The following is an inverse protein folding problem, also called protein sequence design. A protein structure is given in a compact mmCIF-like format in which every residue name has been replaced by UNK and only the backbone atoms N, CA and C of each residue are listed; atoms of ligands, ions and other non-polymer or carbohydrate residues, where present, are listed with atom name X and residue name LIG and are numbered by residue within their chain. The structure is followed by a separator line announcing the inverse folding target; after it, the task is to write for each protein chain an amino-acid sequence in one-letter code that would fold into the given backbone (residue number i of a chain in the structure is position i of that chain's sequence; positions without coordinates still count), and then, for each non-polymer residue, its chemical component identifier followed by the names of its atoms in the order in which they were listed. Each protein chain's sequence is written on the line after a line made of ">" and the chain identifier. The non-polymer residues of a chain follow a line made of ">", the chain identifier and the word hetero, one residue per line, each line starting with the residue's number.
data_IF_692744438738
#
_entry.id   IF_692744438738
#
_cell.length_a   1.000
_cell.length_b   1.000
_cell.length_c   1.000
_cell.angle_alpha   90.00
_cell.angle_beta   90.00
_cell.angle_gamma   90.00
#
_symmetry.space_group_name_H-M   'P 1'
#
loop_
_entity.id
_entity.type
_entity.pdbx_description
1 polymer ?
#
# COMPACT_ATOMS: atom_id res chain seq x y z
N UNK A 1 -4.53 32.83 0.39
CA UNK A 1 -3.55 31.60 -0.81
C UNK A 1 -3.63 30.04 0.00
N UNK A 2 -3.93 28.83 0.17
CA UNK A 2 -4.04 27.66 0.57
C UNK A 2 -2.34 27.19 0.11
N UNK A 3 -1.45 27.51 1.00
CA UNK A 3 0.01 26.64 0.10
C UNK A 3 -0.36 25.78 -0.26
N UNK A 4 -0.40 24.99 -1.09
CA UNK A 4 -0.07 23.51 -1.58
C UNK A 4 1.10 23.18 -0.56
N UNK A 5 0.51 22.07 0.31
CA UNK A 5 1.97 20.97 0.99
C UNK A 5 3.10 20.05 -0.03
N UNK A 6 3.91 21.30 -0.55
CA UNK A 6 4.48 20.79 -1.63
C UNK A 6 5.47 19.87 -1.31
N UNK A 7 5.93 20.00 0.15
CA UNK A 7 7.03 19.08 0.87
C UNK A 7 6.07 17.51 0.69
N UNK A 8 5.15 17.39 0.67
CA UNK A 8 4.21 15.93 0.59
C UNK A 8 4.34 15.39 -0.67
N UNK A 9 4.30 15.97 -1.34
CA UNK A 9 4.61 15.40 -3.04
C UNK A 9 5.94 14.84 -3.25
N UNK A 10 7.17 15.79 -2.73
CA UNK A 10 7.70 15.30 -2.87
C UNK A 10 8.70 14.39 -2.07
N UNK A 11 7.98 14.09 -0.67
CA UNK A 11 8.34 12.69 -0.08
C UNK A 11 7.40 11.44 -0.91
N UNK A 12 6.53 11.49 -1.52
CA UNK A 12 6.23 10.65 -2.01
C UNK A 12 6.86 10.22 -2.96
N UNK A 13 7.46 11.58 -3.96
CA UNK A 13 8.47 10.69 -4.92
C UNK A 13 9.48 10.37 -4.18
N UNK A 14 10.01 10.29 -3.13
CA UNK A 14 11.32 10.08 -2.41
C UNK A 14 10.60 8.34 -2.43
N UNK A 15 9.56 8.43 -1.48
CA UNK A 15 8.96 7.01 -1.13
C UNK A 15 9.13 6.00 -2.46
N UNK A 16 8.17 6.21 -3.35
CA UNK A 16 8.40 5.70 -5.13
C UNK A 16 9.71 5.27 -5.54
N UNK A 17 11.01 5.63 -5.27
CA UNK A 17 12.34 6.07 -5.91
C UNK A 17 12.72 4.47 -4.38
N UNK A 18 12.34 5.14 -3.55
CA UNK A 18 12.92 3.98 -2.01
C UNK A 18 12.33 2.32 -2.63
N UNK A 19 11.03 2.44 -3.00
CA UNK A 19 10.74 1.07 -3.01
C UNK A 19 11.24 0.52 -4.48
N UNK A 20 11.16 1.42 -5.24
CA UNK A 20 11.97 1.24 -6.79
C UNK A 20 13.51 0.43 -6.73
N UNK A 21 14.57 1.21 -5.86
CA UNK A 21 15.28 0.83 -5.74
C UNK A 21 15.93 -0.05 -4.99
N UNK A 22 14.79 -1.01 -3.81
CA UNK A 22 14.63 -2.14 -3.44
C UNK A 22 14.36 -3.00 -4.25
N UNK A 23 13.32 -3.14 -5.21
CA UNK A 23 12.89 -4.18 -6.16
C UNK A 23 14.40 -4.17 -7.04
N UNK A 24 14.69 -3.55 -7.52
CA UNK A 24 15.75 -3.76 -8.51
C UNK A 24 16.60 -4.24 -8.20
N UNK A 25 17.22 -4.10 -6.86
CA UNK A 25 18.50 -4.62 -6.19
C UNK A 25 18.21 -5.97 -5.68
N UNK A 26 17.14 -5.79 -5.05
CA UNK A 26 16.71 -7.28 -3.64
C UNK A 26 15.78 -8.18 -4.40
N UNK A 27 14.94 -7.32 -4.77
CA UNK A 27 13.41 -8.48 -5.27
C UNK A 27 13.37 -8.76 -6.45
N UNK A 28 14.19 -8.09 -7.50
CA UNK A 28 14.41 -9.21 -8.87
C UNK A 28 15.36 -10.20 -9.00
N UNK A 29 16.58 -9.97 -7.99
CA UNK A 29 17.67 -11.15 -8.16
C UNK A 29 17.17 -12.21 -6.84
N UNK A 30 16.01 -11.51 -6.36
CA UNK A 30 16.08 -12.75 -4.62
C UNK A 30 15.50 -13.78 -4.83
N UNK A 31 14.58 -13.92 -5.90
CA UNK A 31 13.35 -15.02 -6.09
C UNK A 31 13.64 -15.16 -8.01
N UNK A 32 14.25 -16.19 -8.37
CA UNK A 32 13.96 -16.45 -9.67
C UNK A 32 12.81 -16.76 -10.14
N UNK A 33 12.57 -17.63 -9.52
CA UNK A 33 11.09 -18.54 -9.80
C UNK A 33 9.49 -17.32 -9.95
N UNK A 34 9.71 -16.88 -8.27
CA UNK A 34 8.52 -15.82 -8.63
C UNK A 34 8.95 -14.77 -9.54
N UNK A 35 9.90 -14.35 -9.89
CA UNK A 35 10.07 -13.34 -11.04
C UNK A 35 9.87 -14.03 -12.72
N UNK A 36 10.15 -15.12 -13.26
CA UNK A 36 9.92 -16.21 -14.20
C UNK A 36 8.38 -16.11 -14.25
N UNK A 37 7.73 -16.06 -13.18
CA UNK A 37 6.20 -16.48 -13.59
C UNK A 37 5.06 -15.15 -13.68
N UNK A 38 6.07 -13.86 -12.70
CA UNK A 38 5.61 -12.75 -13.36
C UNK A 38 5.40 -12.17 -14.34
N UNK A 39 6.22 -12.64 -15.15
CA UNK A 39 7.14 -11.30 -16.31
C UNK A 39 6.93 -12.59 -17.70
N UNK A 40 6.48 -13.97 -17.12
CA UNK A 40 6.17 -14.80 -18.20
C UNK A 40 7.06 -15.47 -18.97
N UNK A 41 8.54 -15.60 -18.17
CA UNK A 41 9.63 -15.43 -19.44
C UNK A 41 10.01 -17.15 -18.11
N UNK A 42 11.27 -17.88 -18.98
CA UNK A 42 11.85 -19.00 -18.49
C UNK A 42 12.74 -18.69 -17.25
N UNK A 43 12.64 -19.95 -15.88
CA UNK A 43 13.84 -19.33 -15.25
C UNK A 43 15.34 -19.26 -15.59
N UNK A 44 15.81 -17.79 -15.15
CA UNK A 44 16.75 -17.74 -15.31
C UNK A 44 18.01 -18.82 -14.69
N UNK A 45 19.17 -18.90 -15.74
CA UNK A 45 20.37 -20.17 -15.15
C UNK A 45 20.82 -19.68 -13.76
N UNK A 46 20.98 -20.13 -13.26
CA UNK A 46 22.10 -20.34 -12.00
C UNK A 46 23.27 -19.54 -12.38
N UNK A 47 23.89 -18.71 -11.95
CA UNK A 47 25.11 -18.18 -11.92
C UNK A 47 25.20 -16.71 -13.14
N UNK A 48 24.19 -16.65 -13.33
CA UNK A 48 23.72 -15.13 -13.87
C UNK A 48 23.99 -14.25 -12.57
N UNK A 49 24.72 -12.95 -12.60
CA UNK A 49 24.98 -11.67 -11.57
C UNK A 49 23.55 -10.95 -11.88
N UNK A 50 22.49 -11.15 -11.26
CA UNK A 50 21.59 -10.20 -11.03
C UNK A 50 21.41 -8.41 -10.74
N UNK A 51 22.07 -8.54 -9.61
CA UNK A 51 22.36 -7.53 -8.84
C UNK A 51 23.30 -6.61 -9.62
N UNK A 52 22.56 -5.44 -9.86
CA UNK A 52 23.64 -4.25 -10.35
C UNK A 52 24.69 -4.01 -9.31
N UNK A 53 25.98 -4.11 -9.53
CA UNK A 53 27.17 -3.64 -8.54
C UNK A 53 27.31 -2.25 -7.81
N UNK A 54 26.89 -1.62 -8.85
CA UNK A 54 26.66 -0.33 -8.35
C UNK A 54 25.58 0.17 -7.17
N UNK A 55 24.75 -0.72 -6.71
CA UNK A 55 23.70 0.07 -5.68
C UNK A 55 24.01 -0.55 -4.20
N UNK A 56 25.22 -1.53 -4.65
CA UNK A 56 25.99 -1.97 -3.07
C UNK A 56 25.58 -1.00 -1.81
N UNK A 57 25.76 0.40 -1.85
CA UNK A 57 25.59 1.46 -1.16
C UNK A 57 24.34 1.72 0.14
N UNK A 58 23.40 1.09 -1.16
CA UNK A 58 22.56 1.28 -0.46
C UNK A 58 21.93 0.32 0.54
N UNK A 59 22.20 -0.92 0.85
CA UNK A 59 22.29 -1.49 1.82
C UNK A 59 23.56 -2.01 2.80
N UNK A 60 24.62 -0.75 2.84
CA UNK A 60 25.63 -0.73 3.63
C UNK A 60 24.97 -0.13 4.95
N UNK A 61 23.50 -0.04 5.06
CA UNK A 61 22.85 0.23 6.24
C UNK A 61 22.76 -0.75 6.78
N UNK A 62 22.43 -1.48 7.91
CA UNK A 62 22.24 -2.70 8.72
C UNK A 62 21.00 -2.38 8.88
N UNK A 63 20.01 -3.64 9.13
CA UNK A 63 18.80 -3.53 9.22
C UNK A 63 17.97 -2.46 8.44
N UNK A 64 17.73 -2.03 7.56
CA UNK A 64 16.98 -1.05 7.02
C UNK A 64 16.56 -1.24 5.48
N UNK A 65 15.83 -1.78 5.12
CA UNK A 65 14.74 -1.98 4.06
C UNK A 65 14.10 -0.65 3.59
N UNK A 66 14.17 -0.35 2.65
CA UNK A 66 14.05 0.78 1.84
C UNK A 66 12.61 0.60 1.23
N UNK A 67 11.92 -0.72 1.16
CA UNK A 67 10.56 -0.41 0.58
C UNK A 67 9.69 -0.60 1.75
N UNK A 68 9.89 -1.13 2.87
CA UNK A 68 9.07 -0.60 4.34
C UNK A 68 9.49 0.79 4.66
N UNK A 69 10.74 1.10 4.52
CA UNK A 69 10.67 2.49 4.92
C UNK A 69 9.35 3.63 3.48
N UNK A 70 10.13 2.95 2.36
CA UNK A 70 8.87 3.74 1.43
C UNK A 70 7.52 3.93 1.20
N UNK A 71 7.40 2.39 2.20
CA UNK A 71 5.92 2.03 1.70
C UNK A 71 4.92 2.80 3.09
N UNK A 72 5.90 2.98 4.25
CA UNK A 72 5.82 3.33 5.51
C UNK A 72 5.16 5.25 5.36
N UNK A 73 6.21 5.59 4.81
CA UNK A 73 5.87 6.79 4.26
C UNK A 73 5.16 7.36 3.59
N UNK A 74 4.97 6.43 2.08
CA UNK A 74 4.09 7.01 1.30
C UNK A 74 2.79 6.82 2.01
N UNK A 75 2.22 5.95 3.10
CA UNK A 75 0.96 6.09 3.92
C UNK A 75 1.19 6.77 4.93
N UNK A 76 1.99 7.15 5.74
CA UNK A 76 1.80 8.53 6.57
C UNK A 76 1.50 9.81 5.58
N UNK A 77 2.45 9.83 4.85
CA UNK A 77 2.22 11.04 3.79
C UNK A 77 0.45 11.29 3.39
N UNK A 78 0.13 9.91 2.90
CA UNK A 78 -1.07 10.08 2.48
C UNK A 78 -2.46 10.16 3.51
N UNK A 79 -2.41 9.91 4.65
CA UNK A 79 -2.91 10.14 6.17
C UNK A 79 -3.12 11.42 6.23
N UNK A 80 -1.83 11.97 5.98
CA UNK A 80 -1.58 13.55 6.17
C UNK A 80 -2.24 14.20 5.04
N UNK A 81 -2.50 14.31 4.10
CA UNK A 81 -2.61 15.33 3.01
C UNK A 81 -4.78 15.04 2.84
N UNK A 82 -4.78 13.94 3.37
CA UNK A 82 -6.55 13.21 2.86
C UNK A 82 -7.58 14.33 3.76
N UNK A 83 -7.13 14.55 5.26
CA UNK A 83 -7.98 15.12 6.22
C UNK A 83 -8.26 16.82 5.17
N UNK A 84 -7.40 17.45 4.50
CA UNK A 84 -7.62 18.54 3.45
C UNK A 84 -8.67 18.03 2.55
N UNK A 85 -8.43 17.18 1.67
CA UNK A 85 -9.57 16.88 1.13
C UNK A 85 -10.75 16.27 1.23
N UNK A 86 -10.90 16.10 2.44
CA UNK A 86 -12.39 15.37 3.02
C UNK A 86 -13.08 16.67 3.48
N UNK A 87 -12.65 17.38 3.75
CA UNK A 87 -12.78 18.87 4.30
C UNK A 87 -13.68 19.84 3.23
N UNK A 88 -12.88 19.63 2.40
CA UNK A 88 -13.55 19.99 1.05
C UNK A 88 -15.13 19.18 0.41
N UNK A 89 -16.38 19.45 0.67
CA UNK A 89 -17.20 18.95 -0.16
C UNK A 89 -17.89 17.91 0.21
N UNK A 90 -18.76 17.08 -0.10
CA UNK A 90 -19.39 15.96 0.30
C UNK A 90 -18.97 14.64 0.27
N UNK A 91 -19.27 14.18 1.35
CA UNK A 91 -18.09 12.09 1.23
C UNK A 91 -18.56 11.82 -0.09
N UNK A 92 -19.62 11.57 -0.92
CA UNK A 92 -19.76 11.09 -2.37
C UNK A 92 -18.67 11.86 -3.38
N UNK A 93 -18.73 13.75 -3.17
CA UNK A 93 -17.61 14.41 -4.41
C UNK A 93 -16.35 13.77 -3.70
N UNK A 94 -15.98 13.74 -2.62
CA UNK A 94 -14.59 13.18 -1.83
C UNK A 94 -14.08 11.97 -2.56
N UNK A 95 -15.54 10.39 -2.76
CA UNK A 95 -15.03 9.39 -2.98
C UNK A 95 -14.86 9.07 -4.71
N UNK A 96 -15.81 9.80 -5.67
CA UNK A 96 -15.80 10.31 -6.81
C UNK A 96 -14.98 10.79 -7.39
N UNK A 97 -14.16 12.24 -6.82
CA UNK A 97 -13.10 12.91 -7.19
C UNK A 97 -11.45 11.36 -6.88
N UNK A 98 -11.28 10.70 -5.64
CA UNK A 98 -10.25 9.63 -6.01
C UNK A 98 -10.34 8.71 -6.45
N UNK A 99 -11.65 8.47 -6.99
CA UNK A 99 -12.04 7.58 -7.99
C UNK A 99 -11.55 7.89 -9.59
N UNK A 100 -12.04 8.90 -9.81
CA UNK A 100 -11.21 9.59 -10.85
C UNK A 100 -10.02 9.59 -11.29
N UNK A 101 -9.49 10.07 -10.01
CA UNK A 101 -7.73 10.20 -10.31
C UNK A 101 -6.91 9.06 -10.60
N UNK A 102 -7.71 7.94 -9.93
CA UNK A 102 -6.68 6.63 -9.55
C UNK A 102 -7.21 5.72 -10.49
N UNK A 103 -8.28 5.38 -10.72
CA UNK A 103 -9.16 4.53 -11.83
C UNK A 103 -8.48 4.23 -13.39
N UNK A 104 -8.20 5.91 -13.54
CA UNK A 104 -7.65 5.87 -15.26
C UNK A 104 -6.02 5.10 -15.49
N UNK A 105 -5.63 5.84 -14.43
CA UNK A 105 -4.28 5.36 -14.48
C UNK A 105 -3.96 3.93 -13.93
N UNK A 106 -4.55 3.72 -13.24
CA UNK A 106 -4.59 1.93 -12.58
C UNK A 106 -4.99 1.48 -13.74
N UNK A 107 -6.03 1.51 -14.46
CA UNK A 107 -6.40 0.57 -15.49
C UNK A 107 -5.26 0.86 -16.92
N UNK A 108 -4.61 2.22 -16.90
CA UNK A 108 -3.67 2.01 -17.68
C UNK A 108 -2.57 0.47 -17.27
N UNK A 109 -2.02 1.22 -16.37
CA UNK A 109 -0.99 0.40 -15.88
C UNK A 109 -1.09 -0.91 -15.82
N UNK A 110 -2.29 -1.54 -15.35
CA UNK A 110 -2.60 -2.89 -15.11
C UNK A 110 -2.80 -3.51 -16.84
N UNK A 111 -3.23 -3.03 -17.71
CA UNK A 111 -3.35 -3.18 -19.57
C UNK A 111 -2.09 -3.03 -19.71
N UNK A 112 -0.73 -2.33 -19.32
CA UNK A 112 0.48 -2.70 -19.55
C UNK A 112 1.49 -3.69 -19.02
N UNK A 113 0.83 -4.21 -17.33
CA UNK A 113 1.33 -5.22 -17.24
C UNK A 113 1.04 -6.53 -18.25
N UNK A 114 -0.70 -6.84 -18.50
CA UNK A 114 -0.70 -7.78 -19.27
C UNK A 114 -0.36 -7.51 -21.09
N UNK A 115 0.31 -6.48 -21.19
CA UNK A 115 0.58 -6.52 -22.88
C UNK A 115 2.27 -6.66 -22.48
N UNK A 116 2.78 -7.01 -21.21
CA UNK A 116 4.14 -7.03 -20.97
C UNK A 116 4.28 -8.11 -20.76
N UNK A 117 3.51 -8.80 -20.16
CA UNK A 117 3.38 -10.41 -19.70
C UNK A 117 2.73 -11.16 -21.26
N UNK A 118 2.12 -10.91 -21.86
CA UNK A 118 2.01 -11.27 -23.57
C UNK A 118 3.17 -11.27 -24.45
N UNK A 119 3.38 -9.82 -24.72
CA UNK A 119 4.92 -9.57 -24.99
C UNK A 119 5.93 -10.34 -24.68
N UNK A 120 6.40 -10.85 -23.40
CA UNK A 120 7.36 -11.56 -22.87
C UNK A 120 6.97 -13.58 -23.13
N UNK A 121 5.90 -13.92 -22.88
CA UNK A 121 5.11 -15.07 -23.70
C UNK A 121 5.53 -15.66 -24.73
N UNK A 122 5.14 -14.39 -25.53
CA UNK A 122 5.43 -14.59 -27.19
C UNK A 122 6.50 -14.73 -28.03
N UNK A 123 7.50 -14.00 -27.01
CA UNK A 123 8.95 -13.91 -27.30
C UNK A 123 9.63 -14.94 -26.88
N UNK A 124 9.38 -15.71 -25.79
CA UNK A 124 10.25 -17.19 -25.19
C UNK A 124 9.15 -18.18 -25.33
N UNK A 125 7.77 -18.52 -26.49
CA UNK A 125 7.23 -18.91 -26.44
C UNK A 125 6.16 -20.42 -25.58
N UNK A 126 6.27 -18.84 -24.43
CA UNK A 126 5.22 -19.82 -23.37
C UNK A 126 4.31 -19.41 -23.67
N UNK A 127 3.28 -20.09 -23.48
CA UNK A 127 1.62 -20.21 -23.17
C UNK A 127 0.93 -18.65 -22.24
N UNK A 128 -0.14 -17.87 -22.44
CA UNK A 128 -0.51 -17.30 -21.74
C UNK A 128 -0.95 -17.89 -20.77
N UNK A 129 -0.94 -17.55 -19.30
CA UNK A 129 -0.74 -18.19 -18.24
C UNK A 129 -2.31 -17.85 -17.29
N UNK A 130 -2.82 -17.00 -17.59
CA UNK A 130 -4.50 -16.28 -16.94
C UNK A 130 -5.36 -16.82 -17.89
N UNK A 131 -6.46 -17.18 -16.89
CA UNK A 131 -7.97 -16.74 -17.54
C UNK A 131 -8.29 -15.82 -17.12
N UNK A 132 -9.52 -15.73 -18.26
CA UNK A 132 -10.34 -14.16 -18.13
C UNK A 132 -11.11 -14.21 -16.60
N UNK A 133 -11.38 -14.96 -16.05
CA UNK A 133 -11.71 -15.17 -14.70
C UNK A 133 -10.83 -14.52 -13.87
N UNK A 134 -9.77 -14.87 -13.95
CA UNK A 134 -8.67 -14.54 -13.03
C UNK A 134 -8.33 -12.72 -12.99
N UNK A 135 -8.35 -12.41 -14.59
CA UNK A 135 -7.84 -10.99 -14.75
C UNK A 135 -9.09 -10.00 -14.62
N UNK A 136 -10.37 -10.67 -14.77
CA UNK A 136 -11.47 -9.47 -14.77
C UNK A 136 -11.89 -8.81 -13.39
N UNK A 137 -11.59 -9.37 -12.33
CA UNK A 137 -11.68 -8.96 -10.84
C UNK A 137 -10.64 -8.18 -10.38
N UNK A 138 -9.39 -8.16 -11.30
CA UNK A 138 -8.31 -7.07 -10.70
C UNK A 138 -8.15 -5.96 -11.85
N UNK A 139 -9.36 -5.19 -12.39
CA UNK A 139 -9.59 -4.17 -13.11
C UNK A 139 -9.81 -3.07 -12.55
N UNK A 140 -10.68 -3.61 -11.12
CA UNK A 140 -11.32 -2.72 -9.75
C UNK A 140 -10.49 -3.23 -8.38
N UNK A 141 -9.68 -2.06 -7.75
CA UNK A 141 -8.51 -2.35 -6.61
C UNK A 141 -9.57 -3.12 -5.60
N UNK A 142 -9.13 -4.33 -4.58
CA UNK A 142 -9.96 -4.59 -3.51
C UNK A 142 -10.96 -5.80 -4.32
N UNK A 143 -10.61 -5.97 -5.35
CA UNK A 143 -12.58 -7.32 -6.40
C UNK A 143 -11.94 -8.56 -5.79
N UNK A 144 -10.25 -9.02 -6.11
CA UNK A 144 -9.82 -9.53 -6.08
C UNK A 144 -9.52 -10.48 -4.58
N UNK A 145 -9.51 -9.74 -3.74
CA UNK A 145 -9.81 -10.18 -2.05
C UNK A 145 -10.96 -10.94 -2.07
N UNK A 146 -12.11 -10.19 -2.52
CA UNK A 146 -13.59 -11.00 -2.75
C UNK A 146 -13.96 -11.85 -3.92
N UNK A 147 -13.33 -11.87 -4.93
CA UNK A 147 -13.42 -12.92 -5.68
C UNK A 147 -12.54 -14.51 -5.64
N UNK A 148 -12.03 -14.43 -4.44
CA UNK A 148 -10.98 -15.31 -3.95
C UNK A 148 -9.41 -15.38 -5.15
N UNK A 149 -9.44 -14.60 -6.06
CA UNK A 149 -8.62 -15.17 -7.33
C UNK A 149 -7.33 -14.84 -6.36
N UNK A 150 -6.57 -15.61 -6.59
CA UNK A 150 -5.45 -16.05 -6.10
C UNK A 150 -4.11 -15.74 -6.76
N UNK A 151 -4.77 -15.19 -7.84
CA UNK A 151 -3.70 -14.86 -9.54
C UNK A 151 -2.86 -13.30 -8.98
N UNK A 152 -1.64 -13.45 -8.98
CA UNK A 152 -0.83 -12.52 -7.87
C UNK A 152 -0.25 -11.97 -9.89
N UNK A 153 -1.03 -11.85 -10.37
CA UNK A 153 -0.80 -10.60 -12.11
C UNK A 153 0.42 -9.10 -11.70
N UNK A 154 -0.23 -8.61 -10.68
CA UNK A 154 0.00 -7.64 -10.11
C UNK A 154 0.73 -7.63 -8.71
N UNK A 155 1.62 -7.78 -8.57
CA UNK A 155 2.07 -7.65 -7.04
C UNK A 155 2.23 -6.64 -6.33
N UNK A 156 1.87 -5.34 -6.74
CA UNK A 156 2.17 -4.05 -6.23
C UNK A 156 0.81 -3.45 -5.70
N UNK A 157 -0.16 -4.01 -6.50
CA UNK A 157 -1.28 -3.33 -6.01
C UNK A 157 -1.74 -3.06 -5.07
N UNK A 158 -1.34 -4.10 -3.89
CA UNK A 158 -2.08 -4.03 -2.43
C UNK A 158 -2.21 -2.81 -1.79
N UNK A 159 -0.59 -1.99 -2.02
CA UNK A 159 -0.55 -0.32 -1.56
C UNK A 159 -2.07 0.42 -2.17
N UNK A 160 -2.34 0.08 -3.37
CA UNK A 160 -3.60 1.05 -3.62
C UNK A 160 -4.51 0.06 -3.32
N UNK A 161 -4.94 -1.17 -2.61
CA UNK A 161 -5.81 -1.53 -2.09
C UNK A 161 -5.97 -0.85 -0.56
N UNK A 162 -4.75 -0.94 -0.08
CA UNK A 162 -5.20 -0.08 1.47
C UNK A 162 -5.38 1.42 1.05
N UNK A 163 -5.26 2.00 0.53
CA UNK A 163 -5.54 3.24 0.32
C UNK A 163 -6.81 3.84 -0.19
N UNK A 164 -7.39 2.87 -0.80
CA UNK A 164 -8.80 2.55 -1.13
C UNK A 164 -9.96 2.26 -0.25
N UNK A 165 -9.51 1.36 0.85
CA UNK A 165 -10.13 1.10 1.62
C UNK A 165 -10.09 2.13 3.27
N UNK A 166 -8.54 2.80 3.26
CA UNK A 166 -8.75 4.08 4.18
C UNK A 166 -9.63 5.36 3.66
N UNK A 167 -9.66 5.68 1.83
CA UNK A 167 -10.78 6.75 1.50
C UNK A 167 -12.14 6.44 1.84
N UNK A 168 -12.47 4.82 2.14
CA UNK A 168 -13.94 3.97 2.57
C UNK A 168 -13.76 4.97 4.18
N UNK A 169 -12.83 4.63 4.65
CA UNK A 169 -12.86 4.72 5.97
C UNK A 169 -13.19 6.57 6.63
N UNK A 170 -12.07 6.90 5.51
CA UNK A 170 -12.31 8.76 6.01
C UNK A 170 -13.86 9.05 5.41
N UNK A 171 -13.91 8.82 4.56
CA UNK A 171 -15.64 9.09 4.13
C UNK A 171 -16.93 8.84 5.34
N UNK A 172 -16.36 7.56 5.78
CA UNK A 172 -17.42 7.31 7.02
C UNK A 172 -17.54 7.93 8.11
N UNK A 173 -15.93 8.22 8.57
CA UNK A 173 -15.75 9.27 9.98
C UNK A 173 -15.32 10.31 9.05
N UNK A 174 -16.29 10.81 8.08
CA UNK A 174 -15.90 12.13 7.73
C UNK A 174 -16.26 13.32 8.76
N UNK A 175 -17.35 12.98 9.55
CA UNK A 175 -17.48 14.00 10.76
C UNK A 175 -16.41 14.17 11.90
N UNK A 176 -15.65 13.64 12.08
CA UNK A 176 -14.52 13.69 13.49
C UNK A 176 -13.73 14.15 12.87
N UNK A 177 -13.38 13.71 11.35
CA UNK A 177 -11.91 14.55 10.58
C UNK A 177 -12.22 15.56 10.74
N UNK A 178 -13.58 16.44 9.97
CA UNK A 178 -14.33 17.71 9.87
C UNK A 178 -13.48 18.61 11.46
N UNK A 179 -14.13 17.72 12.55
CA UNK A 179 -14.09 18.53 13.28
C UNK A 179 -12.49 18.44 14.13
N UNK A 180 -11.72 18.06 13.67
CA UNK A 180 -10.34 17.46 14.12
C UNK A 180 -10.59 16.40 15.47
N UNK A 181 -11.96 15.83 15.58
CA UNK A 181 -12.04 15.01 17.02
C UNK A 181 -11.10 14.18 16.95
N UNK A 182 -10.88 13.60 18.43
CA UNK A 182 -9.61 12.56 18.91
C UNK A 182 -10.47 11.55 18.63
N UNK A 183 -11.80 11.50 18.80
CA UNK A 183 -12.52 10.27 18.22
C UNK A 183 -11.83 9.61 16.89
N UNK A 184 -11.31 10.37 16.05
CA UNK A 184 -10.73 9.45 14.79
C UNK A 184 -9.78 8.44 15.15
N UNK A 185 -9.04 8.55 15.99
CA UNK A 185 -8.22 7.63 16.68
C UNK A 185 -8.17 6.18 17.45
N UNK A 186 -9.72 6.14 17.64
CA UNK A 186 -10.60 4.86 17.89
C UNK A 186 -10.60 3.93 16.85
N UNK A 187 -10.53 4.71 15.98
CA UNK A 187 -11.12 3.66 14.50
C UNK A 187 -9.82 2.81 14.12
N UNK A 188 -8.44 3.04 14.18
CA UNK A 188 -7.11 2.23 14.33
C UNK A 188 -7.08 1.15 15.43
N UNK A 189 -7.77 1.44 16.39
CA UNK A 189 -7.72 0.80 17.71
C UNK A 189 -8.27 -0.51 17.69
N UNK A 190 -9.73 -0.07 17.01
CA UNK A 190 -11.07 -1.15 16.64
C UNK A 190 -10.50 -2.01 15.14
N UNK A 191 -9.75 -1.36 14.39
CA UNK A 191 -9.65 -1.98 13.41
C UNK A 191 -8.93 -3.46 14.08
N UNK A 192 -7.97 -2.79 14.73
CA UNK A 192 -6.95 -3.94 15.23
C UNK A 192 -7.63 -4.74 16.06
N UNK A 193 -8.40 -4.46 17.08
CA UNK A 193 -8.60 -5.14 18.01
C UNK A 193 -9.49 -6.13 17.32
N UNK A 194 -10.51 -6.16 16.10
CA UNK A 194 -11.36 -6.85 15.03
C UNK A 194 -10.36 -7.42 14.24
N UNK A 195 -9.04 -7.04 13.68
CA UNK A 195 -7.96 -8.14 13.31
C UNK A 195 -7.58 -9.34 14.34
N UNK A 196 -7.22 -8.88 15.08
CA UNK A 196 -6.78 -9.78 16.29
C UNK A 196 -7.67 -10.90 16.80
N UNK A 197 -9.01 -10.67 16.61
CA UNK A 197 -9.91 -11.33 17.31
C UNK A 197 -10.32 -12.56 15.59
N UNK A 198 -10.36 -11.93 14.46
CA UNK A 198 -10.95 -12.45 13.45
C UNK A 198 -9.14 -13.78 13.73
N UNK A 199 -8.04 -13.03 13.55
CA UNK A 199 -7.13 -13.77 13.41
C UNK A 199 -7.01 -15.03 14.41
N UNK A 200 -7.70 -15.21 15.20
CA UNK A 200 -7.94 -16.34 16.07
C UNK A 200 -9.04 -16.83 15.96
N UNK A 201 -10.45 -16.54 15.29
CA UNK A 201 -10.97 -17.19 15.40
C UNK A 201 -11.56 -17.67 13.32
N UNK A 202 -11.11 -17.38 12.43
CA UNK A 202 -10.96 -17.50 11.31
C UNK A 202 -9.78 -18.15 10.46
N UNK A 203 -9.58 -19.46 10.39
CA UNK A 203 -8.34 -20.02 10.26
C UNK A 203 -8.86 -20.18 8.13
N UNK A 204 -8.17 -19.62 7.71
CA UNK A 204 -8.09 -19.83 6.26
C UNK A 204 -7.87 -18.37 5.19
N UNK A 205 -8.51 -17.87 4.29
CA UNK A 205 -7.90 -16.89 3.23
C UNK A 205 -8.70 -15.65 3.67
N UNK A 206 -9.94 -15.77 4.76
CA UNK A 206 -10.26 -14.35 4.67
C UNK A 206 -10.01 -13.87 5.96
N UNK A 207 -8.79 -14.55 7.04
CA UNK A 207 -8.54 -13.94 8.06
C UNK A 207 -6.98 -13.59 7.57
N UNK A 208 -6.51 -14.45 6.38
CA UNK A 208 -5.16 -13.79 5.98
C UNK A 208 -4.95 -12.55 5.15
N UNK A 209 -6.24 -12.14 4.20
CA UNK A 209 -6.54 -10.51 4.06
C UNK A 209 -6.78 -9.78 4.94
N UNK A 210 -7.56 -9.87 6.09
CA UNK A 210 -7.67 -9.10 7.27
C UNK A 210 -6.41 -8.51 7.95
N UNK A 211 -6.00 -9.43 8.20
CA UNK A 211 -4.14 -9.72 9.18
C UNK A 211 -3.37 -9.06 8.11
N UNK A 212 -3.43 -8.85 6.71
CA UNK A 212 -2.45 -8.11 6.06
C UNK A 212 -2.51 -6.66 5.92
N UNK A 213 -3.90 -6.16 6.17
CA UNK A 213 -3.93 -4.88 5.97
C UNK A 213 -4.06 -3.76 6.77
N UNK A 214 -4.28 -4.17 8.06
CA UNK A 214 -4.94 -3.34 9.51
C UNK A 214 -3.38 -2.78 10.25
N UNK A 215 -1.96 -3.55 9.96
CA UNK A 215 -0.77 -2.56 10.53
C UNK A 215 -0.50 -1.66 9.32
N UNK A 216 -0.99 -1.73 8.01
CA UNK A 216 -0.36 -0.02 7.00
C UNK A 216 -1.64 0.89 7.02
N UNK A 217 -2.76 0.36 7.58
CA UNK A 217 -3.89 1.34 8.02
C UNK A 217 -3.61 2.16 9.29
N UNK A 218 -2.78 1.60 9.70
CA UNK A 218 -2.11 2.39 11.29
C UNK A 218 -1.30 3.54 10.72
N UNK A 219 -0.38 3.09 9.63
CA UNK A 219 0.75 4.44 9.30
C UNK A 219 -0.43 5.46 8.79
N UNK A 220 -1.12 5.04 8.43
CA UNK A 220 -2.03 6.40 7.28
C UNK A 220 -2.64 7.22 8.39
N UNK A 221 -3.29 6.30 9.61
CA UNK A 221 -3.80 7.39 10.92
C UNK A 221 -2.69 7.84 11.60
N UNK A 222 -1.53 7.17 11.66
CA UNK A 222 -0.02 8.30 12.16
C UNK A 222 -0.38 10.01 11.56
N UNK A 223 -0.27 9.50 10.03
CA UNK A 223 -0.47 10.54 9.09
C UNK A 223 -1.71 12.04 9.31
N UNK A 224 -2.83 11.12 9.73
CA UNK A 224 -3.79 12.21 10.06
C UNK A 224 -3.37 12.45 11.74
N UNK A 225 -2.88 12.13 12.71
CA UNK A 225 -2.17 12.56 13.78
C UNK A 225 -1.43 14.19 13.40
N UNK A 226 -0.36 13.47 12.33
CA UNK A 226 0.83 14.54 11.96
C UNK A 226 -0.22 15.83 11.48
N UNK A 227 -0.90 15.56 10.42
CA UNK A 227 -1.98 16.65 10.19
C UNK A 227 -2.89 17.42 11.00
N UNK A 228 -3.62 16.94 12.44
CA UNK A 228 -3.95 17.74 13.55
C UNK A 228 -2.77 18.01 13.92
N UNK A 229 -1.83 18.17 14.43
CA UNK A 229 -0.74 18.84 14.89
C UNK A 229 -0.33 19.74 14.15
N UNK A 230 0.15 19.56 12.93
CA UNK A 230 0.60 20.48 12.31
C UNK A 230 -0.75 21.62 12.25
N UNK A 231 -1.74 21.27 12.15
CA UNK A 231 -3.30 22.48 11.86
C UNK A 231 -3.12 22.87 13.50
N UNK A 232 -2.92 22.72 14.47
CA UNK A 232 -2.82 23.24 16.02
C UNK A 232 -4.01 22.55 16.94
N UNK A 233 -4.85 21.44 15.98
CA UNK A 233 -5.61 20.63 16.64
C UNK A 233 -5.37 19.72 17.36
N UNK A 234 -4.48 19.48 18.09
CA UNK A 234 -3.79 18.00 18.77
C UNK A 234 -2.69 18.93 19.47
N UNK A 235 -2.06 18.72 20.41
CA UNK A 235 -1.29 18.85 20.98
C UNK A 235 -0.07 18.40 20.50
N UNK A 236 0.81 18.66 20.28
CA UNK A 236 2.03 17.59 19.79
C UNK A 236 2.44 16.32 21.29
N UNK A 237 2.68 16.27 22.52
CA UNK A 237 2.94 15.68 23.43
C UNK A 237 1.55 14.41 23.08
N UNK A 238 0.44 14.96 22.96
CA UNK A 238 -0.49 14.17 23.28
C UNK A 238 -0.92 13.35 21.69
N UNK A 239 -0.56 13.86 20.68
CA UNK A 239 -0.07 13.29 19.46
C UNK A 239 0.91 12.26 19.36
N UNK A 240 1.90 12.38 19.93
CA UNK A 240 2.53 11.46 20.40
C UNK A 240 2.11 10.17 21.18
N UNK A 241 1.95 10.83 22.30
CA UNK A 241 1.38 9.39 23.25
C UNK A 241 0.43 8.75 22.21
N UNK A 242 -0.83 9.41 21.22
CA UNK A 242 -1.58 8.45 20.22
C UNK A 242 -0.94 7.65 19.44
N UNK A 243 -0.14 8.03 18.71
CA UNK A 243 0.90 7.62 17.18
C UNK A 243 1.51 6.18 18.50
N UNK A 244 1.90 6.57 19.59
CA UNK A 244 2.71 5.58 20.28
C UNK A 244 2.01 4.23 20.96
N UNK A 245 0.57 4.30 20.98
CA UNK A 245 -0.80 3.30 21.03
C UNK A 245 -0.51 2.22 19.73
N UNK A 246 -0.32 3.01 18.70
CA UNK A 246 -0.48 2.87 17.40
C UNK A 246 0.85 1.42 16.79
N UNK A 247 1.80 1.39 17.70
CA UNK A 247 3.23 0.77 17.86
C UNK A 247 3.32 -0.49 17.87
N UNK A 248 2.36 -1.43 18.54
CA UNK A 248 2.08 -2.60 18.50
C UNK A 248 1.27 -3.30 17.34
N UNK A 249 0.24 -2.75 16.84
CA UNK A 249 -0.07 -2.57 14.94
C UNK A 249 1.12 -3.25 13.91
N UNK A 250 1.58 -1.73 14.12
CA UNK A 250 2.73 -2.02 13.61
C UNK A 250 4.05 -2.98 13.84
N UNK A 251 4.52 -4.21 14.94
CA UNK A 251 4.36 -5.07 15.08
C UNK A 251 4.03 -6.02 14.91
N UNK A 252 3.07 -6.18 14.46
CA UNK A 252 2.27 -7.46 13.59
C UNK A 252 3.09 -7.13 12.27
N UNK A 253 3.61 -6.71 11.70
CA UNK A 253 3.91 -7.05 10.22
C UNK A 253 5.10 -7.54 10.58
N UNK A 254 5.99 -8.01 11.39
CA UNK A 254 7.24 -8.71 11.81
C UNK A 254 6.71 -9.94 11.26
N UNK A 255 5.33 -10.69 11.51
CA UNK A 255 4.84 -11.40 11.19
C UNK A 255 4.31 -11.67 9.64
N UNK A 256 4.42 -10.57 8.92
CA UNK A 256 3.89 -10.93 7.31
C UNK A 256 4.82 -11.04 6.76
N UNK A 257 5.88 -10.86 6.70
CA UNK A 257 7.46 -10.81 6.19
C UNK A 257 8.66 -11.55 6.55
N UNK A 258 8.05 -12.79 7.84
CA UNK A 258 8.75 -13.78 8.30
C UNK A 258 7.93 -15.04 7.72
#
# INVERSE_FOLDING_TARGET
>A
MKERVEFANTLRGAAAIMVLLEHYHSFFPGDRTVISSLINAPVMPEGVQLEPDYLFWLYSIPHLIWSSLGVSLFFIISGFVIPYSIKSGSRAAFLFGRFFRIYPLYAAGFLFTLASIYLTGSYFDNPWPFTPDQILPHFLPGMRELTRSTASIDGIIWTLEIEVKFYLICAFIAPWIRRASRKVFLVPVAIIAVDRLLSVSVQGYAGTITAAGAPFLAFMFIGVAFHFMYNGALRIGLGFAMISTLIPCIRSIDRLWA
#
